data_IF_114580724302
#
_entry.id   IF_114580724302
#
_cell.length_a   1.000
_cell.length_b   1.000
_cell.length_c   1.000
_cell.angle_alpha   90.00
_cell.angle_beta   90.00
_cell.angle_gamma   90.00
#
_symmetry.space_group_name_H-M   'P 1'
#
loop_
_entity.id
_entity.type
_entity.pdbx_description
1 polymer ?
#
# COMPACT_ATOMS: atom_id res chain seq x y z
N UNK A 1 29.39 -7.91 10.14
CA UNK A 1 28.32 -8.92 11.11
C UNK A 1 27.07 -7.85 10.56
N UNK A 2 26.06 -9.01 9.95
CA UNK A 2 24.77 -8.37 9.86
C UNK A 2 24.02 -8.27 10.88
N UNK A 3 23.72 -7.35 11.68
CA UNK A 3 22.74 -7.30 12.57
C UNK A 3 21.10 -8.10 12.25
N UNK A 4 21.01 -8.88 12.54
CA UNK A 4 19.25 -9.70 11.96
C UNK A 4 18.76 -8.73 12.94
N UNK A 5 18.17 -6.90 12.68
CA UNK A 5 16.78 -6.62 13.29
C UNK A 5 15.76 -6.88 13.19
N UNK A 6 15.34 -7.33 11.84
CA UNK A 6 13.98 -7.91 11.50
C UNK A 6 14.23 -9.11 10.87
N UNK A 7 13.41 -10.12 11.73
CA UNK A 7 13.25 -11.85 11.46
C UNK A 7 11.85 -11.97 10.65
N UNK A 8 11.15 -11.15 10.46
CA UNK A 8 9.78 -11.29 9.88
C UNK A 8 9.12 -10.03 9.97
N UNK A 9 7.95 -9.36 8.96
CA UNK A 9 7.19 -8.76 8.18
C UNK A 9 7.27 -8.43 7.10
N UNK A 10 6.29 -7.43 6.39
CA UNK A 10 6.10 -6.83 5.53
C UNK A 10 7.42 -6.12 4.71
N UNK A 11 8.17 -5.50 5.48
CA UNK A 11 9.52 -4.84 5.35
C UNK A 11 10.96 -5.85 4.96
N UNK A 12 10.52 -7.01 5.97
CA UNK A 12 11.99 -7.87 6.11
C UNK A 12 11.32 -9.30 4.33
N UNK A 13 9.94 -9.29 4.36
CA UNK A 13 9.61 -9.63 3.06
C UNK A 13 9.87 -9.37 1.80
N UNK A 14 9.57 -7.79 1.77
CA UNK A 14 9.69 -7.09 0.72
C UNK A 14 11.53 -6.96 0.43
N UNK A 15 12.44 -6.77 1.56
CA UNK A 15 13.81 -7.20 1.53
C UNK A 15 14.43 -8.07 0.84
N UNK A 16 13.64 -9.14 1.40
CA UNK A 16 14.18 -10.98 0.76
C UNK A 16 13.89 -11.53 -0.49
N UNK A 17 12.68 -10.57 -0.68
CA UNK A 17 12.36 -10.88 -1.89
C UNK A 17 12.77 -9.92 -3.33
N UNK A 18 13.42 -8.93 -3.14
CA UNK A 18 13.99 -7.87 -3.76
C UNK A 18 12.56 -7.22 -4.04
N UNK A 19 11.57 -6.99 -3.55
CA UNK A 19 10.52 -5.78 -3.98
C UNK A 19 11.07 -4.61 -3.61
N UNK A 20 10.69 -3.79 -4.49
CA UNK A 20 10.64 -1.97 -4.38
C UNK A 20 9.96 -1.74 -3.22
N UNK A 21 10.73 -0.47 -2.18
CA UNK A 21 9.88 -0.45 -1.11
C UNK A 21 10.11 1.67 -1.54
N UNK A 22 9.34 2.34 -1.37
CA UNK A 22 9.45 3.88 -1.13
C UNK A 22 8.84 4.01 0.34
N UNK A 23 9.55 4.83 0.97
CA UNK A 23 9.26 5.43 2.01
C UNK A 23 9.13 6.65 2.27
N UNK A 24 7.63 7.38 2.29
CA UNK A 24 7.79 8.87 2.06
C UNK A 24 7.13 8.98 3.66
N UNK A 25 7.54 10.63 4.08
CA UNK A 25 7.43 10.94 5.35
C UNK A 25 5.71 10.76 4.75
N UNK A 26 5.11 11.24 6.85
CA UNK A 26 3.67 11.00 6.80
C UNK A 26 3.70 12.77 6.89
N UNK A 27 2.67 13.10 6.22
CA UNK A 27 1.98 14.60 6.55
C UNK A 27 2.28 15.29 7.74
N UNK A 28 2.45 14.92 8.49
CA UNK A 28 2.36 15.22 9.94
C UNK A 28 3.82 14.96 10.70
N UNK A 29 4.24 13.49 10.51
CA UNK A 29 5.89 13.67 10.72
C UNK A 29 6.94 13.36 10.29
N UNK A 30 7.95 14.43 10.15
CA UNK A 30 9.34 13.81 10.01
C UNK A 30 9.77 12.55 10.38
N UNK A 31 9.48 11.62 9.75
CA UNK A 31 9.88 10.00 10.44
C UNK A 31 11.61 10.15 10.58
N UNK A 32 12.28 9.61 11.93
CA UNK A 32 13.36 9.73 11.91
C UNK A 32 14.03 8.35 11.77
N UNK A 33 13.15 7.64 10.59
CA UNK A 33 13.65 6.53 9.54
C UNK A 33 14.72 6.73 8.34
N UNK A 34 15.92 6.34 8.20
CA UNK A 34 17.22 6.17 7.35
C UNK A 34 16.68 6.10 5.86
N UNK A 35 16.41 6.42 4.98
CA UNK A 35 16.12 6.24 3.94
C UNK A 35 14.27 6.74 3.51
N UNK A 36 13.57 7.67 4.37
CA UNK A 36 12.55 8.41 4.26
C UNK A 36 12.63 9.88 3.08
N UNK A 37 12.14 10.08 2.27
CA UNK A 37 11.99 11.00 1.84
C UNK A 37 11.11 11.83 2.06
N UNK A 38 11.42 13.22 2.70
CA UNK A 38 10.97 14.15 3.57
C UNK A 38 10.21 15.28 2.71
N UNK A 39 11.03 15.56 1.69
CA UNK A 39 10.42 16.65 1.16
C UNK A 39 9.06 15.87 0.13
N UNK A 40 8.09 16.61 0.07
CA UNK A 40 6.44 16.33 -0.40
C UNK A 40 6.68 15.75 -1.55
N UNK A 41 7.30 17.21 -2.76
CA UNK A 41 7.24 17.03 -4.31
C UNK A 41 7.95 16.09 -4.78
N UNK A 42 9.38 15.61 -4.25
CA UNK A 42 10.20 15.05 -4.89
C UNK A 42 9.18 12.96 -4.52
N UNK A 43 8.96 12.97 -3.06
CA UNK A 43 8.13 12.21 -2.86
C UNK A 43 6.79 11.21 -3.87
N UNK A 44 6.28 12.69 -4.13
CA UNK A 44 5.41 12.22 -5.50
C UNK A 44 5.84 12.39 -6.48
N UNK A 45 7.19 12.90 -7.06
CA UNK A 45 7.61 12.38 -8.15
C UNK A 45 7.99 10.73 -8.19
N UNK A 46 8.50 10.68 -7.21
CA UNK A 46 9.08 9.13 -7.19
C UNK A 46 7.88 8.18 -6.81
N UNK A 47 6.58 8.63 -6.35
CA UNK A 47 5.50 7.44 -5.73
C UNK A 47 4.97 7.76 -7.63
N UNK A 48 4.77 8.83 -8.07
CA UNK A 48 4.05 8.52 -9.77
C UNK A 48 5.26 7.74 -10.56
N UNK A 49 6.34 7.76 -10.71
CA UNK A 49 7.24 7.02 -11.28
C UNK A 49 7.32 5.63 -11.26
N UNK A 50 6.96 5.13 -9.72
CA UNK A 50 6.25 3.78 -9.16
C UNK A 50 5.33 3.70 -9.78
N UNK A 51 4.03 4.60 -10.07
CA UNK A 51 3.01 3.78 -10.20
C UNK A 51 2.51 3.70 -11.96
N UNK A 52 3.38 4.39 -12.40
CA UNK A 52 2.96 4.74 -13.99
C UNK A 52 2.40 3.15 -14.75
N UNK A 53 2.81 2.44 -14.20
CA UNK A 53 2.59 0.61 -14.90
C UNK A 53 1.85 0.01 -13.88
N UNK A 54 1.36 0.51 -12.79
CA UNK A 54 0.55 -0.63 -12.12
C UNK A 54 -0.67 -0.52 -12.48
N UNK A 55 -0.90 -1.75 -12.42
CA UNK A 55 -2.51 -2.24 -13.17
C UNK A 55 -3.39 -2.67 -11.77
N UNK A 56 -2.80 -2.89 -10.55
CA UNK A 56 -3.68 -3.53 -9.34
C UNK A 56 -3.05 -2.83 -8.11
N UNK A 57 -4.00 -2.15 -7.04
CA UNK A 57 -2.93 -1.55 -5.94
C UNK A 57 -3.80 -1.76 -4.80
N UNK A 58 -3.40 -2.39 -3.50
CA UNK A 58 -4.05 -2.22 -2.84
C UNK A 58 -3.98 -1.15 -1.74
N UNK A 59 -5.08 -0.35 -0.93
CA UNK A 59 -4.93 1.05 0.05
C UNK A 59 -4.97 0.08 1.07
N UNK A 60 -4.43 0.28 2.12
CA UNK A 60 -4.46 -0.01 3.58
C UNK A 60 -4.68 0.58 4.62
N UNK A 61 -5.57 0.62 5.38
CA UNK A 61 -5.88 1.75 6.16
C UNK A 61 -5.61 3.17 6.07
N UNK A 62 -5.19 4.38 6.52
CA UNK A 62 -5.02 5.82 6.26
C UNK A 62 -5.68 6.27 5.01
N UNK A 63 -6.96 7.18 5.40
CA UNK A 63 -7.22 7.99 4.35
C UNK A 63 -6.89 8.84 3.46
N UNK A 64 -6.23 9.75 4.30
CA UNK A 64 -5.17 10.80 3.57
C UNK A 64 -4.24 10.22 2.67
N UNK A 65 -3.49 8.92 2.89
CA UNK A 65 -2.48 8.55 2.06
C UNK A 65 -3.05 7.91 1.01
N UNK A 66 -4.45 7.15 1.29
CA UNK A 66 -4.53 6.04 0.30
C UNK A 66 -5.44 7.13 -0.83
N UNK A 67 -6.26 8.65 -0.50
CA UNK A 67 -6.36 9.59 -1.47
C UNK A 67 -5.55 10.13 -2.06
N UNK A 68 -4.12 10.67 -1.71
CA UNK A 68 -3.31 10.73 -2.30
C UNK A 68 -2.74 10.36 -3.38
N UNK A 69 -2.69 8.66 -2.88
CA UNK A 69 -1.73 8.12 -4.27
C UNK A 69 -3.03 7.40 -4.83
N UNK A 70 -4.18 7.57 -4.67
CA UNK A 70 -5.27 7.03 -5.67
C UNK A 70 -5.02 8.14 -6.71
N UNK A 71 -5.05 9.31 -6.11
CA UNK A 71 -4.73 10.55 -7.14
C UNK A 71 -4.00 10.67 -8.49
N UNK A 72 -2.87 9.57 -7.83
CA UNK A 72 -1.39 9.25 -9.09
C UNK A 72 -1.82 8.30 -9.71
N UNK A 73 -2.81 7.65 -9.32
CA UNK A 73 -3.17 6.29 -10.31
C UNK A 73 -3.37 6.64 -11.46
N UNK A 74 -3.10 5.34 -12.97
CA UNK A 74 -3.62 5.65 -13.98
C UNK A 74 -5.35 5.30 -13.96
N UNK A 75 -6.13 5.97 -14.70
CA UNK A 75 -7.92 5.92 -14.62
C UNK A 75 -8.25 4.72 -15.07
N UNK A 76 -6.85 3.60 -15.60
CA UNK A 76 -7.17 1.83 -15.64
C UNK A 76 -6.99 1.20 -14.68
N UNK A 77 -6.56 1.67 -13.35
CA UNK A 77 -5.72 0.57 -12.17
C UNK A 77 -7.02 0.69 -11.21
N UNK A 78 -7.05 -0.80 -10.98
CA UNK A 78 -8.07 -1.36 -10.12
C UNK A 78 -7.46 -1.24 -8.69
N UNK A 79 -8.48 -1.12 -7.74
CA UNK A 79 -8.18 -0.27 -6.76
C UNK A 79 -9.05 -1.44 -5.57
N UNK A 80 -8.59 -1.70 -4.71
CA UNK A 80 -8.82 -2.37 -3.38
C UNK A 80 -8.66 -1.61 -2.26
N UNK A 81 -9.23 -0.84 -1.40
CA UNK A 81 -9.77 -0.18 -0.11
C UNK A 81 -9.69 -1.11 0.81
N UNK A 82 -9.04 -1.38 1.85
CA UNK A 82 -9.53 -1.67 2.98
C UNK A 82 -9.47 -1.20 4.05
N UNK A 83 -9.95 -0.79 5.21
CA UNK A 83 -9.90 0.27 6.19
C UNK A 83 -10.92 -0.47 7.38
N UNK A 84 -11.05 -0.02 8.56
CA UNK A 84 -11.47 -0.62 9.65
C UNK A 84 -12.56 0.87 9.94
N UNK A 85 -12.62 1.69 9.34
CA UNK A 85 -13.48 2.89 9.04
C UNK A 85 -14.32 3.03 7.89
N UNK A 86 -15.52 2.54 7.85
CA UNK A 86 -16.76 2.57 6.90
C UNK A 86 -16.67 3.85 5.77
N UNK A 87 -16.47 5.30 6.72
CA UNK A 87 -16.29 6.27 5.97
C UNK A 87 -14.86 7.05 5.51
N UNK A 88 -14.25 6.05 5.43
CA UNK A 88 -12.45 5.82 4.93
C UNK A 88 -12.66 5.45 4.18
N UNK A 89 -13.39 4.12 4.23
CA UNK A 89 -14.11 3.10 2.33
C UNK A 89 -14.52 4.11 1.94
N UNK A 90 -15.56 4.28 2.21
CA UNK A 90 -16.60 5.37 1.03
C UNK A 90 -15.73 6.42 0.44
N UNK A 91 -15.16 7.08 1.07
CA UNK A 91 -14.17 8.15 0.39
C UNK A 91 -13.01 8.00 -0.26
N UNK A 92 -12.35 6.55 -0.16
CA UNK A 92 -11.75 5.99 -1.45
C UNK A 92 -12.18 5.08 -2.28
N UNK A 93 -13.57 4.96 -2.08
CA UNK A 93 -14.14 4.17 -3.35
C UNK A 93 -14.93 5.43 -4.11
N UNK A 94 -15.88 6.75 -3.90
CA UNK A 94 -16.09 7.56 -4.52
C UNK A 94 -14.90 8.49 -5.26
N UNK A 95 -13.74 7.82 -4.65
CA UNK A 95 -12.68 8.53 -5.76
C UNK A 95 -12.69 7.91 -6.76
N UNK A 96 -12.70 6.97 -7.02
CA UNK A 96 -12.63 5.83 -8.47
C UNK A 96 -13.99 4.62 -8.48
N UNK A 97 -15.04 5.40 -8.47
CA UNK A 97 -16.13 4.55 -8.47
C UNK A 97 -16.32 3.09 -9.11
N UNK A 98 -15.59 3.18 -10.53
CA UNK A 98 -16.00 2.26 -11.33
C UNK A 98 -14.63 1.38 -11.37
N UNK A 99 -13.36 1.28 -10.58
CA UNK A 99 -12.34 0.87 -10.66
C UNK A 99 -12.23 0.27 -9.11
N UNK A 100 -12.55 0.75 -8.05
CA UNK A 100 -12.52 0.42 -6.99
C UNK A 100 -13.35 -0.82 -5.87
N UNK A 101 -12.74 -1.19 -5.28
CA UNK A 101 -13.47 -2.29 -4.23
C UNK A 101 -13.36 -1.70 -2.46
N UNK A 102 -14.37 -1.19 -2.08
CA UNK A 102 -14.19 -0.92 -0.51
C UNK A 102 -14.77 -2.37 -0.16
N UNK A 103 -13.47 -2.57 1.20
CA UNK A 103 -13.76 -3.82 2.39
C UNK A 103 -13.54 -3.07 3.71
N UNK A 104 -15.16 -2.98 4.37
CA UNK A 104 -14.46 -2.16 5.85
C UNK A 104 -14.42 -3.85 6.84
N UNK A 105 -13.26 -3.79 6.93
CA UNK A 105 -12.45 -4.55 7.71
C UNK A 105 -11.23 -4.46 8.87
N UNK A 106 -11.18 -4.80 9.78
CA UNK A 106 -9.46 -4.95 10.15
C UNK A 106 -7.87 -5.53 9.10
N UNK A 107 -6.91 -4.43 8.90
CA UNK A 107 -6.58 -5.10 7.68
C UNK A 107 -5.57 -6.27 8.02
N UNK A 108 -5.02 -6.40 9.26
CA UNK A 108 -4.21 -7.84 10.00
C UNK A 108 -5.00 -8.98 9.06
N UNK A 109 -6.59 -9.23 9.49
CA UNK A 109 -7.03 -10.48 9.70
C UNK A 109 -7.27 -10.32 7.83
N UNK A 110 -7.68 -9.62 7.32
CA UNK A 110 -7.19 -9.36 5.73
C UNK A 110 -6.11 -9.66 5.07
N UNK A 111 -5.24 -9.44 5.32
CA UNK A 111 -3.74 -9.93 4.93
C UNK A 111 -3.72 -11.30 5.18
N UNK A 112 -4.00 -11.69 6.45
CA UNK A 112 -3.88 -12.93 6.46
C UNK A 112 -4.35 -14.28 5.83
N UNK A 113 -5.79 -13.89 5.38
CA UNK A 113 -6.79 -14.80 4.96
C UNK A 113 -6.42 -14.69 3.16
N UNK A 114 -5.56 -13.75 2.84
CA UNK A 114 -4.73 -13.26 1.30
C UNK A 114 -4.05 -14.14 1.00
N UNK A 115 -3.30 -14.05 2.32
CA UNK A 115 -1.55 -14.83 1.94
C UNK A 115 -2.39 -16.46 2.08
N UNK A 116 -2.60 -16.62 2.83
CA UNK A 116 -3.31 -18.10 3.15
C UNK A 116 -4.13 -18.59 1.72
N UNK A 117 -5.09 -17.79 1.15
CA UNK A 117 -5.73 -18.23 -0.18
C UNK A 117 -4.30 -18.06 -1.50
N UNK A 118 -3.44 -16.80 -1.60
CA UNK A 118 -2.66 -16.97 -2.22
C UNK A 118 -1.63 -18.58 -2.31
N UNK A 119 -1.68 -18.56 -1.06
CA UNK A 119 -0.61 -19.90 -1.08
C UNK A 119 -1.36 -21.48 -1.40
N UNK A 120 -2.36 -21.20 -1.32
CA UNK A 120 -2.97 -22.39 -1.96
C UNK A 120 -3.51 -22.40 -2.98
N UNK A 121 -3.49 -21.36 -3.69
CA UNK A 121 -3.91 -21.60 -5.29
C UNK A 121 -2.21 -21.76 -5.83
N UNK A 122 -1.19 -21.37 -5.64
CA UNK A 122 -0.14 -21.56 -6.05
C UNK A 122 0.29 -22.78 -6.10
N UNK A 123 -0.21 -23.76 -4.91
CA UNK A 123 -0.58 -25.26 -4.23
C UNK A 123 -1.01 -26.09 -5.30
N UNK A 124 -2.03 -25.17 -6.19
CA UNK A 124 -3.41 -26.09 -7.56
C UNK A 124 -2.27 -25.95 -8.86
N UNK A 125 -1.34 -25.32 -9.28
CA UNK A 125 -0.79 -25.00 -10.54
C UNK A 125 0.72 -26.10 -10.13
#
# INVERSE_FOLDING_TARGET
>A
MQKKILTRGVMHSCVRHNVDIVLTGAIRDEGPIPGVTTDVIEAQKVMRQKLSDVTHIMLLATVQHSLAVASMLAPAAKTVCVDIDPSAVERAVEHQPFQSIGLVTDVEPFLRELADYVSKSRARD
#
